data_IF_733394635117
#
_entry.id   IF_733394635117
#
_cell.length_a   1.000
_cell.length_b   1.000
_cell.length_c   1.000
_cell.angle_alpha   90.00
_cell.angle_beta   90.00
_cell.angle_gamma   90.00
#
_symmetry.space_group_name_H-M   'P 1'
#
loop_
_entity.id
_entity.type
_entity.pdbx_description
1 polymer ?
#
# COMPACT_ATOMS: atom_id res chain seq x y z
N UNK A 1 18.29 -3.60 -45.83
CA UNK A 1 18.64 -2.15 -45.18
C UNK A 1 18.27 -3.15 -43.80
N UNK A 2 18.67 -2.58 -43.03
CA UNK A 2 18.64 -2.94 -41.69
C UNK A 2 19.09 -1.82 -40.76
N UNK A 3 18.27 -2.07 -39.88
CA UNK A 3 17.80 -1.09 -38.38
C UNK A 3 16.19 -1.52 -37.70
N UNK A 4 16.33 -2.50 -36.70
CA UNK A 4 17.01 -2.74 -35.38
C UNK A 4 16.42 -1.77 -34.36
N UNK A 5 15.45 -1.98 -33.69
CA UNK A 5 15.10 -2.50 -32.51
C UNK A 5 14.71 -1.28 -31.59
N UNK A 6 13.22 -0.81 -31.58
CA UNK A 6 13.17 -0.18 -29.94
C UNK A 6 13.31 -1.23 -28.62
N UNK A 7 13.57 -1.74 -27.99
CA UNK A 7 14.08 -2.65 -27.17
C UNK A 7 14.65 -2.57 -26.20
N UNK A 8 15.09 -1.15 -25.96
CA UNK A 8 16.33 -0.77 -25.23
C UNK A 8 16.24 0.50 -23.78
N UNK A 9 14.68 1.15 -24.44
CA UNK A 9 14.75 1.86 -23.28
C UNK A 9 14.02 2.04 -21.76
N UNK A 10 13.42 0.11 -21.65
CA UNK A 10 12.80 -0.04 -20.72
C UNK A 10 13.59 -0.69 -19.68
N UNK A 11 14.89 -0.91 -20.01
CA UNK A 11 15.94 -1.57 -18.81
C UNK A 11 16.93 -0.73 -17.47
N UNK A 12 16.51 0.99 -18.14
CA UNK A 12 17.49 1.60 -16.89
C UNK A 12 16.72 1.73 -15.64
N UNK A 13 15.34 1.89 -15.80
CA UNK A 13 14.79 1.94 -14.26
C UNK A 13 14.50 0.88 -12.93
N UNK A 14 14.63 -0.28 -13.68
CA UNK A 14 14.75 -1.65 -12.50
C UNK A 14 15.88 -1.39 -11.93
N UNK A 15 17.29 -1.01 -11.84
CA UNK A 15 18.89 -1.30 -11.75
C UNK A 15 19.34 -0.18 -10.59
N UNK A 16 18.31 0.92 -10.02
CA UNK A 16 18.21 1.69 -9.04
C UNK A 16 17.87 1.34 -7.90
N UNK A 17 17.10 0.78 -7.75
CA UNK A 17 15.90 0.08 -6.95
C UNK A 17 16.67 -1.06 -6.14
N UNK A 18 18.30 -1.60 -6.18
CA UNK A 18 18.91 -2.81 -5.98
C UNK A 18 20.25 -1.93 -5.50
N UNK A 19 20.75 -0.77 -5.93
CA UNK A 19 21.63 -0.59 -5.34
C UNK A 19 22.31 0.05 -3.39
N UNK A 20 21.07 0.61 -3.34
CA UNK A 20 20.27 1.32 -1.85
C UNK A 20 20.69 0.30 -0.29
N UNK A 21 20.96 -0.71 -0.68
CA UNK A 21 20.70 -1.82 0.43
C UNK A 21 21.80 -2.58 0.69
N UNK A 22 22.92 -2.63 0.12
CA UNK A 22 24.46 -3.61 0.40
C UNK A 22 25.61 -2.62 0.97
N UNK A 23 25.50 -1.45 1.69
CA UNK A 23 25.88 -0.75 2.74
C UNK A 23 26.34 -0.77 3.89
N UNK A 24 24.88 -1.19 4.73
CA UNK A 24 25.42 -1.51 6.33
C UNK A 24 25.77 -2.77 6.57
N UNK A 25 27.36 -2.69 6.36
CA UNK A 25 28.08 -4.46 7.48
C UNK A 25 27.95 -3.76 8.76
N UNK A 26 27.46 -4.50 9.68
CA UNK A 26 27.91 -4.51 10.88
C UNK A 26 29.21 -5.31 11.94
N UNK A 27 30.02 -4.79 12.13
CA UNK A 27 31.25 -5.18 12.46
C UNK A 27 30.89 -7.08 13.41
N UNK A 28 31.71 -8.25 12.58
CA UNK A 28 31.37 -8.98 13.36
C UNK A 28 31.68 -9.01 14.86
N UNK A 29 30.51 -9.55 15.80
CA UNK A 29 31.05 -10.58 16.99
C UNK A 29 31.42 -12.07 17.43
N UNK A 30 32.34 -13.00 17.75
CA UNK A 30 32.62 -13.74 17.12
C UNK A 30 31.95 -14.93 18.27
N UNK A 31 31.42 -15.77 18.20
CA UNK A 31 31.74 -17.26 18.62
C UNK A 31 30.58 -17.68 19.98
N UNK A 32 30.36 -19.07 19.85
CA UNK A 32 30.22 -19.99 21.37
C UNK A 32 28.64 -20.35 20.20
N UNK A 33 29.25 -21.67 19.37
CA UNK A 33 29.24 -22.88 19.75
C UNK A 33 28.25 -23.86 20.10
N UNK A 34 28.37 -25.37 19.02
CA UNK A 34 26.94 -26.16 18.69
C UNK A 34 26.58 -26.87 19.77
N UNK A 35 25.73 -27.81 19.31
CA UNK A 35 25.50 -28.94 19.54
C UNK A 35 24.03 -29.77 18.82
N UNK A 36 24.08 -30.79 17.51
CA UNK A 36 22.98 -31.95 17.79
C UNK A 36 21.65 -31.59 16.74
N UNK A 37 21.39 -31.90 15.84
CA UNK A 37 20.68 -32.86 15.01
C UNK A 37 19.81 -33.69 16.07
N UNK A 38 18.55 -33.92 15.44
CA UNK A 38 17.69 -35.15 15.41
C UNK A 38 17.65 -35.24 13.95
N UNK A 39 17.58 -36.53 13.35
CA UNK A 39 17.13 -36.70 12.08
C UNK A 39 15.95 -37.53 12.73
N UNK A 40 14.51 -37.56 12.00
CA UNK A 40 13.44 -38.73 12.02
C UNK A 40 12.85 -38.65 10.54
N UNK A 41 13.33 -39.32 9.84
CA UNK A 41 12.71 -40.04 8.96
C UNK A 41 11.01 -40.27 8.84
N UNK A 42 10.85 -40.33 7.52
CA UNK A 42 9.75 -40.52 6.39
C UNK A 42 9.50 -42.13 6.88
N UNK A 43 8.15 -42.66 6.51
CA UNK A 43 7.46 -43.02 5.36
C UNK A 43 6.08 -42.85 4.93
N UNK A 44 5.65 -42.88 3.86
CA UNK A 44 4.89 -43.89 2.59
C UNK A 44 3.53 -43.64 2.98
N UNK A 45 2.93 -43.91 1.74
CA UNK A 45 1.71 -44.49 1.00
C UNK A 45 0.29 -43.69 1.11
N UNK A 46 -0.52 -43.54 0.03
CA UNK A 46 -0.47 -44.25 -1.43
C UNK A 46 -1.57 -43.10 -2.35
N UNK A 47 -1.29 -43.79 -3.88
CA UNK A 47 -2.16 -43.53 -4.91
C UNK A 47 -3.66 -43.22 -5.01
N UNK A 48 -4.08 -42.13 -6.11
CA UNK A 48 -4.04 -42.75 -7.22
C UNK A 48 -5.21 -41.81 -7.92
N UNK A 49 -4.50 -40.71 -9.01
CA UNK A 49 -4.82 -40.86 -10.62
C UNK A 49 -6.78 -41.08 -10.78
N UNK A 50 -7.11 -39.55 -11.25
CA UNK A 50 -7.39 -39.37 -12.59
C UNK A 50 -8.88 -39.34 -13.50
N UNK A 51 -9.64 -39.05 -13.67
CA UNK A 51 -9.70 -37.68 -14.09
C UNK A 51 -11.11 -37.42 -14.89
N UNK A 52 -11.44 -36.14 -14.92
CA UNK A 52 -12.58 -35.69 -16.05
C UNK A 52 -14.03 -34.82 -15.93
N UNK A 53 -14.59 -33.89 -16.18
CA UNK A 53 -13.99 -32.56 -17.22
C UNK A 53 -15.03 -31.62 -17.43
N UNK A 54 -14.52 -30.97 -17.45
CA UNK A 54 -15.46 -29.65 -18.27
C UNK A 54 -16.47 -29.07 -17.24
N UNK A 55 -16.40 -27.50 -17.10
CA UNK A 55 -17.28 -26.39 -17.79
C UNK A 55 -16.32 -25.45 -18.02
N UNK A 56 -16.51 -24.97 -19.34
CA UNK A 56 -16.16 -23.33 -19.96
C UNK A 56 -16.80 -22.05 -19.18
N UNK A 57 -16.25 -21.33 -18.48
CA UNK A 57 -16.52 -20.16 -17.43
C UNK A 57 -16.16 -19.19 -17.51
N UNK A 58 -15.47 -18.79 -18.27
CA UNK A 58 -15.02 -16.92 -17.78
C UNK A 58 -13.57 -17.07 -17.01
N UNK A 59 -12.31 -16.04 -17.72
CA UNK A 59 -11.21 -15.62 -16.79
C UNK A 59 -11.67 -14.64 -15.61
N UNK A 60 -12.66 -15.22 -14.63
CA UNK A 60 -12.61 -14.54 -13.18
C UNK A 60 -11.54 -14.30 -13.41
N UNK A 61 -11.58 -12.20 -13.59
CA UNK A 61 -10.44 -11.53 -12.98
C UNK A 61 -9.97 -12.27 -11.51
N UNK A 62 -9.23 -13.28 -11.36
CA UNK A 62 -8.90 -13.06 -9.58
C UNK A 62 -8.07 -12.35 -9.31
N UNK A 63 -8.39 -11.61 -8.02
CA UNK A 63 -8.92 -10.75 -7.12
C UNK A 63 -7.29 -10.71 -7.21
N UNK A 64 -6.50 -9.95 -7.83
CA UNK A 64 -4.97 -9.55 -7.13
C UNK A 64 -5.12 -8.94 -6.16
N UNK A 65 -4.40 -8.77 -4.92
CA UNK A 65 -3.89 -9.91 -4.31
C UNK A 65 -3.57 -9.75 -2.51
N UNK A 66 -4.33 -10.00 -2.05
CA UNK A 66 -3.48 -9.73 -0.25
C UNK A 66 -2.60 -9.75 -0.04
N UNK A 67 -1.75 -10.41 -0.75
CA UNK A 67 -0.24 -10.37 -0.25
C UNK A 67 0.83 -8.90 -0.63
N UNK A 68 -0.02 -7.91 -1.98
CA UNK A 68 0.06 -6.77 -1.79
C UNK A 68 0.56 -5.80 -0.71
N UNK A 69 -0.77 -5.57 0.44
CA UNK A 69 -1.05 -4.74 1.05
C UNK A 69 -0.36 -5.26 2.41
N UNK A 70 0.03 -6.73 2.61
CA UNK A 70 1.00 -7.22 3.41
C UNK A 70 2.23 -6.52 3.65
N UNK A 71 2.78 -6.46 2.33
CA UNK A 71 4.09 -5.83 2.17
C UNK A 71 4.06 -4.60 2.39
N UNK A 72 3.07 -3.75 1.96
CA UNK A 72 2.85 -2.07 2.44
C UNK A 72 2.87 -1.92 3.73
N UNK A 73 2.23 -2.73 4.61
CA UNK A 73 1.83 -2.68 6.53
C UNK A 73 2.98 -3.04 6.69
N UNK A 74 3.55 -3.84 6.72
CA UNK A 74 5.12 -4.02 7.11
C UNK A 74 6.34 -3.41 6.75
N UNK A 75 6.47 -2.51 5.59
CA UNK A 75 7.48 -1.63 4.96
C UNK A 75 7.17 -0.40 5.94
N UNK A 76 5.82 -0.16 6.22
CA UNK A 76 5.03 1.17 7.06
C UNK A 76 5.63 0.67 8.80
N UNK A 77 5.43 -0.20 9.12
CA UNK A 77 5.98 -0.72 10.47
C UNK A 77 7.45 -0.76 10.75
N UNK A 78 7.84 -0.96 9.91
CA UNK A 78 9.35 -0.99 9.65
C UNK A 78 10.26 0.24 9.42
N UNK A 79 9.39 1.53 8.82
CA UNK A 79 9.72 3.38 9.04
C UNK A 79 9.58 3.46 10.07
N UNK A 80 8.68 2.95 11.30
CA UNK A 80 7.91 3.79 12.15
C UNK A 80 9.12 3.03 13.04
N UNK A 81 9.34 2.16 13.17
CA UNK A 81 10.90 1.79 14.03
C UNK A 81 12.46 2.12 13.43
N UNK A 82 12.47 2.94 12.19
CA UNK A 82 13.73 3.45 12.13
C UNK A 82 13.90 4.59 12.26
N UNK A 83 15.29 4.86 13.22
CA UNK A 83 15.46 6.26 13.55
C UNK A 83 16.18 7.49 12.89
N UNK A 84 15.06 7.42 11.55
CA UNK A 84 15.47 8.32 10.34
C UNK A 84 14.88 9.65 11.22
N UNK A 85 15.40 10.95 10.63
CA UNK A 85 15.21 12.08 10.89
C UNK A 85 13.87 12.32 10.12
N UNK A 86 12.99 13.26 10.72
CA UNK A 86 11.44 13.87 10.05
C UNK A 86 11.41 13.75 8.59
N UNK A 87 12.27 14.28 7.70
CA UNK A 87 12.51 14.86 6.25
C UNK A 87 12.78 13.46 5.68
N UNK A 88 13.74 12.55 5.78
CA UNK A 88 13.70 11.13 5.06
C UNK A 88 12.86 10.39 5.43
N UNK A 89 12.23 10.22 6.56
CA UNK A 89 10.87 9.49 6.95
C UNK A 89 9.75 9.73 6.35
N UNK A 90 9.13 11.09 6.26
CA UNK A 90 8.06 11.61 5.37
C UNK A 90 8.64 11.49 4.07
N UNK A 91 9.80 11.69 3.32
CA UNK A 91 9.73 11.20 1.81
C UNK A 91 9.32 9.57 2.23
N UNK A 92 10.05 8.86 2.95
CA UNK A 92 9.62 6.78 2.78
C UNK A 92 8.65 7.04 2.84
N UNK A 93 7.64 7.65 3.80
CA UNK A 93 6.39 7.38 4.35
C UNK A 93 5.44 7.82 2.82
N UNK A 94 5.45 8.77 1.99
CA UNK A 94 5.06 8.86 0.93
C UNK A 94 5.43 8.17 -0.24
N UNK A 95 6.22 7.28 -0.11
CA UNK A 95 6.60 6.62 -1.25
C UNK A 95 5.76 4.96 -1.07
N UNK A 96 6.09 4.75 0.44
CA UNK A 96 5.34 3.40 0.46
C UNK A 96 3.82 3.47 0.33
N UNK A 97 3.05 4.95 0.92
CA UNK A 97 1.79 5.80 0.84
C UNK A 97 1.24 5.17 -0.63
N UNK A 98 1.98 5.92 -1.70
CA UNK A 98 1.75 5.93 -3.03
C UNK A 98 1.29 4.70 -3.51
N UNK A 99 2.26 3.70 -3.29
CA UNK A 99 2.22 2.24 -3.75
C UNK A 99 0.78 1.23 -3.34
N UNK A 100 1.01 2.25 -1.65
CA UNK A 100 -0.21 0.74 -0.86
C UNK A 100 -1.64 1.62 -1.53
N UNK A 101 -2.17 3.35 -1.46
CA UNK A 101 -2.82 3.50 -2.53
C UNK A 101 -3.43 3.07 -3.63
N UNK A 102 -2.60 2.79 -3.82
CA UNK A 102 -3.05 2.07 -5.70
C UNK A 102 -3.54 0.23 -5.19
N UNK A 103 -3.15 -0.01 -4.17
CA UNK A 103 -3.36 -1.32 -4.26
C UNK A 103 -4.71 -1.40 -3.36
N UNK A 104 -4.57 -0.79 -2.00
CA UNK A 104 -5.62 -0.61 -1.10
C UNK A 104 -5.73 1.24 -0.65
N UNK A 105 -6.15 1.81 -0.78
CA UNK A 105 -6.07 3.13 -0.45
C UNK A 105 -7.09 3.37 1.27
N UNK A 106 -8.08 2.77 1.33
CA UNK A 106 -8.84 2.65 3.03
C UNK A 106 -7.72 2.33 3.46
N UNK A 107 -7.06 0.95 3.66
CA UNK A 107 -6.08 0.43 4.47
C UNK A 107 -4.66 1.02 5.39
N UNK A 108 -4.21 2.19 3.53
CA UNK A 108 -3.41 3.11 3.64
C UNK A 108 -3.91 4.41 4.51
N UNK A 109 -5.36 4.96 4.14
CA UNK A 109 -5.75 5.53 4.72
C UNK A 109 -5.92 5.44 6.29
N UNK A 110 -6.33 4.05 6.66
CA UNK A 110 -6.54 3.68 7.90
C UNK A 110 -5.16 3.79 8.89
N UNK A 111 -4.43 2.95 7.98
CA UNK A 111 -2.60 2.91 8.87
C UNK A 111 -1.72 4.02 8.55
N UNK A 112 -2.35 5.14 7.82
CA UNK A 112 -1.36 6.81 8.05
C UNK A 112 -2.44 7.11 9.12
N UNK A 113 -3.83 7.08 9.09
CA UNK A 113 -4.57 7.78 10.51
C UNK A 113 -4.01 7.02 11.54
N UNK A 114 -4.16 5.87 11.41
CA UNK A 114 -4.19 4.84 12.89
C UNK A 114 -2.53 4.75 13.81
N UNK A 115 -1.33 4.70 12.76
CA UNK A 115 -0.17 4.77 13.06
C UNK A 115 0.71 6.20 13.28
N UNK A 116 0.35 7.24 12.64
CA UNK A 116 0.99 8.62 12.38
C UNK A 116 2.61 8.54 12.68
N UNK A 117 3.52 8.06 11.84
CA UNK A 117 4.73 8.18 12.14
C UNK A 117 5.22 9.59 11.99
N UNK A 118 4.36 10.26 10.89
CA UNK A 118 4.89 11.75 10.42
C UNK A 118 3.11 12.26 10.59
N UNK A 119 2.88 13.90 10.46
CA UNK A 119 2.24 14.65 10.63
C UNK A 119 1.00 14.81 9.61
N UNK A 120 -0.27 15.40 9.67
CA UNK A 120 -1.47 15.43 8.35
C UNK A 120 -0.85 15.55 6.86
N UNK A 121 0.29 16.28 6.97
CA UNK A 121 1.09 16.54 5.10
C UNK A 121 0.81 15.67 4.47
N UNK A 122 1.05 14.04 5.17
CA UNK A 122 1.02 12.42 4.35
C UNK A 122 -0.55 12.47 3.60
N UNK A 123 -1.51 13.46 3.93
CA UNK A 123 -3.04 13.52 3.67
C UNK A 123 -2.96 13.72 2.15
N UNK A 124 -2.16 14.79 1.86
CA UNK A 124 -2.46 14.90 0.34
C UNK A 124 -1.93 13.90 -0.74
N UNK A 125 -1.09 12.81 -0.33
CA UNK A 125 -0.82 11.65 -1.28
C UNK A 125 -3.02 11.07 -1.28
N UNK A 126 -3.35 11.31 -1.02
CA UNK A 126 -4.62 10.84 -1.24
C UNK A 126 -5.89 12.00 -2.08
N UNK A 127 -4.92 12.87 -2.15
CA UNK A 127 -5.73 13.62 -3.46
C UNK A 127 -6.65 13.48 -4.27
N UNK A 128 -6.00 12.83 -5.49
CA UNK A 128 -6.21 11.92 -6.42
C UNK A 128 -7.24 10.60 -6.03
N UNK A 129 -7.26 10.10 -5.38
CA UNK A 129 -8.65 9.27 -4.58
C UNK A 129 -9.30 9.80 -3.97
N UNK A 130 -9.28 11.31 -3.29
CA UNK A 130 -10.64 11.37 -3.06
C UNK A 130 -11.50 12.24 -4.45
N UNK A 131 -10.43 12.58 -5.21
CA UNK A 131 -11.67 12.92 -6.51
C UNK A 131 -11.67 11.83 -7.19
N UNK A 132 -11.46 10.25 -7.30
CA UNK A 132 -11.60 9.99 -8.16
C UNK A 132 -12.87 9.02 -7.70
N UNK A 133 -12.52 8.60 -6.20
CA UNK A 133 -13.77 7.35 -5.30
C UNK A 133 -14.27 9.19 -3.77
N UNK A 134 -15.30 10.25 -4.55
CA UNK A 134 -15.13 11.04 -3.37
C UNK A 134 -16.65 10.36 -2.57
N UNK A 135 -17.36 10.00 -2.69
CA UNK A 135 -18.69 9.16 -1.65
C UNK A 135 -18.03 8.58 -0.96
N UNK A 136 -17.29 7.03 -1.35
CA UNK A 136 -16.22 6.57 -0.84
C UNK A 136 -15.29 7.07 0.67
N UNK A 137 -14.87 8.22 0.34
CA UNK A 137 -14.28 8.57 1.53
C UNK A 137 -15.00 9.54 1.91
N UNK A 138 -15.71 10.44 1.63
CA UNK A 138 -17.43 10.85 2.47
C UNK A 138 -17.66 9.58 3.20
N UNK A 139 -18.12 8.70 3.18
CA UNK A 139 -18.38 7.40 3.71
C UNK A 139 -17.60 7.54 4.96
N UNK A 140 -16.31 7.30 5.34
CA UNK A 140 -15.27 7.12 6.33
C UNK A 140 -15.46 8.26 6.62
N UNK A 141 -15.73 9.78 6.59
CA UNK A 141 -15.82 10.74 7.09
C UNK A 141 -17.52 10.89 7.98
N UNK A 142 -18.31 10.45 7.09
CA UNK A 142 -19.76 10.70 7.73
C UNK A 142 -19.56 9.72 9.13
N UNK A 143 -19.49 8.39 9.10
CA UNK A 143 -19.16 7.50 10.02
C UNK A 143 -18.07 7.73 10.95
N UNK A 144 -17.42 8.96 11.10
CA UNK A 144 -16.62 9.24 12.08
C UNK A 144 -15.33 8.32 12.51
N UNK A 145 -14.67 7.77 11.16
CA UNK A 145 -13.95 6.91 11.01
C UNK A 145 -12.71 7.11 11.88
N UNK A 146 -12.30 7.98 12.34
CA UNK A 146 -11.30 9.00 12.76
C UNK A 146 -11.38 9.37 13.43
N UNK A 147 -12.30 9.44 13.93
CA UNK A 147 -12.40 10.08 15.43
C UNK A 147 -12.57 11.83 15.30
N UNK A 148 -11.71 12.47 16.29
CA UNK A 148 -10.75 13.66 16.00
C UNK A 148 -9.96 13.76 14.77
N UNK A 149 -9.58 13.08 14.42
CA UNK A 149 -9.06 13.18 12.73
C UNK A 149 -9.61 13.16 11.95
N UNK A 150 -10.68 12.74 11.49
CA UNK A 150 -11.85 12.97 10.79
C UNK A 150 -11.94 14.42 10.28
N UNK A 151 -11.82 15.35 10.94
CA UNK A 151 -11.61 16.91 10.43
C UNK A 151 -10.75 17.11 9.18
N UNK A 152 -9.32 16.71 9.48
CA UNK A 152 -8.11 16.72 8.68
C UNK A 152 -8.16 15.92 7.45
N UNK A 153 -9.46 14.74 7.45
CA UNK A 153 -9.75 13.81 6.23
C UNK A 153 -11.08 14.88 5.57
N UNK A 154 -11.69 15.14 5.98
CA UNK A 154 -12.98 15.78 5.28
C UNK A 154 -12.02 17.17 5.12
N UNK A 155 -11.08 18.08 5.26
CA UNK A 155 -10.70 19.61 4.87
C UNK A 155 -9.85 18.96 3.63
N UNK A 156 -9.53 17.97 3.96
CA UNK A 156 -8.11 17.84 2.64
C UNK A 156 -9.52 16.81 1.86
N UNK A 157 -10.67 16.46 1.68
CA UNK A 157 -11.31 15.69 0.53
C UNK A 157 -12.02 17.14 -0.03
N UNK A 158 -12.32 18.03 1.14
CA UNK A 158 -13.05 19.37 -0.02
C UNK A 158 -12.06 20.27 -0.54
N UNK A 159 -11.05 20.56 -0.21
CA UNK A 159 -9.57 20.93 -1.05
C UNK A 159 -9.11 19.88 -2.30
N UNK A 160 -9.95 18.76 -2.35
CA UNK A 160 -9.58 17.74 -3.10
C UNK A 160 -10.18 17.88 -4.41
N UNK A 161 -11.53 17.56 -4.07
CA UNK A 161 -13.00 17.69 -4.86
C UNK A 161 -12.87 19.08 -5.23
N UNK A 162 -13.05 20.23 -4.74
CA UNK A 162 -13.00 21.16 -5.01
C UNK A 162 -12.28 22.27 -5.45
N UNK A 163 -10.85 21.76 -5.69
CA UNK A 163 -9.84 21.93 -6.44
C UNK A 163 -10.05 21.59 -8.17
N UNK A 164 -10.41 20.17 -8.34
CA UNK A 164 -11.22 19.98 -9.58
C UNK A 164 -12.36 19.86 -9.98
N UNK A 165 -13.77 20.38 -9.33
CA UNK A 165 -14.65 20.85 -9.80
C UNK A 165 -15.62 20.95 -9.13
N UNK A 166 -15.58 22.70 -8.66
CA UNK A 166 -16.48 22.99 -7.39
C UNK A 166 -18.14 22.82 -7.72
N UNK A 167 -18.14 22.54 -8.74
CA UNK A 167 -19.83 22.80 -9.33
C UNK A 167 -20.02 20.90 -8.80
N UNK A 168 -19.15 20.04 -9.03
CA UNK A 168 -19.73 18.62 -8.38
C UNK A 168 -19.44 18.58 -6.51
N UNK A 169 -18.22 19.51 -6.43
CA UNK A 169 -18.24 19.58 -4.79
C UNK A 169 -19.69 20.16 -4.41
N UNK A 170 -20.19 21.47 -4.96
CA UNK A 170 -21.70 22.02 -4.49
C UNK A 170 -22.84 20.64 -4.14
N UNK A 171 -22.99 20.07 -5.57
CA UNK A 171 -23.78 18.98 -5.64
C UNK A 171 -23.02 17.96 -4.74
N UNK A 172 -22.73 17.50 -4.73
CA UNK A 172 -22.06 16.18 -3.66
C UNK A 172 -22.43 16.68 -2.19
N UNK A 173 -22.29 17.64 -1.93
CA UNK A 173 -22.77 18.63 -0.31
C UNK A 173 -24.18 18.72 -0.29
N UNK A 174 -24.53 18.98 -1.34
CA UNK A 174 -26.40 18.87 -1.59
C UNK A 174 -26.42 17.76 -1.43
N UNK A 175 -26.36 16.82 -1.88
CA UNK A 175 -26.86 14.89 -1.67
C UNK A 175 -26.49 14.27 -0.59
N UNK A 176 -24.95 14.55 -0.33
CA UNK A 176 -24.69 13.70 0.76
C UNK A 176 -25.39 13.86 2.24
N UNK A 177 -25.63 13.16 2.92
CA UNK A 177 -26.23 13.48 4.20
C UNK A 177 -25.26 14.08 4.92
N UNK A 178 -25.42 15.68 5.59
CA UNK A 178 -24.72 15.79 6.60
C UNK A 178 -25.45 15.11 8.28
N UNK A 179 -24.76 14.03 8.31
CA UNK A 179 -25.46 13.64 9.82
C UNK A 179 -25.57 14.77 11.14
N UNK A 180 -26.63 15.15 11.05
CA UNK A 180 -27.06 16.18 11.66
C UNK A 180 -26.86 16.03 13.52
N UNK A 181 -26.03 16.29 13.99
CA UNK A 181 -26.10 15.77 15.31
C UNK A 181 -26.46 16.62 15.85
#
# INVERSE_FOLDING_TARGET
MKSRRPAVLIATHAAALCAGLMFFRPPSQAQGGPLDIDSRESPAASSEMVPAAGESGRPRRTAESPVNSSTHRAAWKVLAHQGLPRPERMKASAVILRGWIRDDWREALDAAMGETPDDFSLLAEFQDTFVREPEAAWQLIEEKRYGVLTRAVRKQWITAVGREDDATLKKLIETLPVSAK
#
